data_IF_439458803608
#
_entry.id   IF_439458803608
#
_cell.length_a   1.000
_cell.length_b   1.000
_cell.length_c   1.000
_cell.angle_alpha   90.00
_cell.angle_beta   90.00
_cell.angle_gamma   90.00
#
_symmetry.space_group_name_H-M   'P 1'
#
loop_
_entity.id
_entity.type
_entity.pdbx_description
1 polymer ?
#
# COMPACT_ATOMS: atom_id res chain seq x y z
N UNK A 1 -2.43 31.54 27.73
CA UNK A 1 -2.85 30.68 27.05
C UNK A 1 -3.60 30.85 26.15
N UNK A 2 -2.48 30.96 24.63
CA UNK A 2 -3.18 31.61 23.52
C UNK A 2 -4.01 30.72 22.45
N UNK A 3 -5.19 31.09 21.95
CA UNK A 3 -5.84 30.39 21.26
C UNK A 3 -5.58 30.30 19.62
N UNK A 4 -5.40 29.19 19.19
CA UNK A 4 -4.83 29.58 17.48
C UNK A 4 -4.31 28.27 16.69
N UNK A 5 -4.42 27.64 15.76
CA UNK A 5 -3.94 27.07 14.81
C UNK A 5 -2.11 27.36 14.81
N UNK A 6 -1.92 25.89 15.35
CA UNK A 6 -0.33 25.58 15.91
C UNK A 6 0.29 24.37 15.48
N UNK A 7 -0.64 23.81 14.70
CA UNK A 7 -0.25 22.39 13.72
C UNK A 7 0.32 22.44 12.67
N UNK A 8 2.18 22.20 12.44
CA UNK A 8 2.77 22.11 11.23
C UNK A 8 3.08 20.56 10.92
N UNK A 9 2.68 20.90 9.27
CA UNK A 9 3.09 19.55 8.21
C UNK A 9 4.12 19.64 8.30
N UNK A 10 4.98 18.03 8.14
CA UNK A 10 6.15 18.11 8.06
C UNK A 10 6.17 16.90 6.78
N UNK A 11 6.74 17.12 5.63
CA UNK A 11 6.80 15.99 4.76
C UNK A 11 8.03 15.43 5.13
N UNK A 12 7.55 14.27 4.75
CA UNK A 12 8.94 13.16 5.46
C UNK A 12 8.67 12.30 4.19
N UNK A 13 10.32 11.90 3.59
CA UNK A 13 10.71 11.25 2.19
C UNK A 13 11.52 10.09 2.70
N UNK A 14 10.92 9.04 2.80
CA UNK A 14 11.70 7.59 3.32
C UNK A 14 12.82 7.08 1.98
N UNK A 15 13.37 6.68 2.19
CA UNK A 15 14.25 6.12 1.10
C UNK A 15 14.62 4.63 1.23
N UNK A 16 14.05 3.99 0.82
CA UNK A 16 13.82 2.84 0.70
C UNK A 16 14.82 1.96 -0.08
N UNK A 17 15.59 2.68 -1.01
CA UNK A 17 16.72 1.77 -2.33
C UNK A 17 17.44 0.84 -1.59
N UNK A 18 17.69 -0.17 -2.68
CA UNK A 18 18.62 -1.49 -2.07
C UNK A 18 18.49 -2.20 -0.81
N UNK A 19 17.26 -2.21 -1.07
CA UNK A 19 16.29 -3.16 -0.54
C UNK A 19 17.07 -3.67 1.13
N UNK A 20 17.15 -2.74 2.15
CA UNK A 20 17.97 -2.27 3.53
C UNK A 20 16.61 -3.24 4.29
N UNK A 21 17.22 -3.88 5.16
CA UNK A 21 16.90 -4.49 6.66
C UNK A 21 16.35 -3.14 7.11
N UNK A 22 15.00 -3.83 7.86
CA UNK A 22 14.18 -2.95 8.79
C UNK A 22 14.80 -1.83 9.69
N UNK A 23 15.62 -2.27 10.18
CA UNK A 23 17.05 -1.42 10.90
C UNK A 23 17.49 -1.07 10.51
N UNK A 24 18.59 -0.55 9.25
CA UNK A 24 18.72 0.21 8.51
C UNK A 24 17.98 0.76 7.72
N UNK A 25 16.94 0.56 7.61
CA UNK A 25 15.80 1.84 7.26
C UNK A 25 15.47 2.33 8.01
N UNK A 26 14.84 2.03 9.44
CA UNK A 26 14.51 2.98 10.64
C UNK A 26 15.90 3.65 11.21
N UNK A 27 16.99 3.28 11.19
CA UNK A 27 18.08 4.25 11.34
C UNK A 27 18.03 5.84 10.06
N UNK A 28 17.76 5.10 8.64
CA UNK A 28 17.20 6.20 7.71
C UNK A 28 16.30 7.21 7.84
N UNK A 29 15.42 6.56 8.40
CA UNK A 29 14.16 7.25 8.98
C UNK A 29 14.66 8.45 9.87
N UNK A 30 14.98 7.59 11.30
CA UNK A 30 15.45 8.46 12.20
C UNK A 30 16.32 9.66 11.64
N UNK A 31 17.49 9.69 10.64
CA UNK A 31 18.08 10.61 10.38
C UNK A 31 17.49 11.73 9.46
N UNK A 32 16.36 10.95 8.66
CA UNK A 32 15.73 11.80 7.81
C UNK A 32 14.72 12.74 8.57
N UNK A 33 13.91 12.06 9.61
CA UNK A 33 13.09 12.70 10.11
C UNK A 33 13.22 13.95 11.27
N UNK A 34 14.81 14.06 11.84
CA UNK A 34 15.43 14.67 12.94
C UNK A 34 16.10 15.57 12.46
N UNK A 35 16.53 15.65 10.92
CA UNK A 35 16.69 16.93 10.21
C UNK A 35 15.57 17.69 9.87
N UNK A 36 14.87 16.77 9.28
CA UNK A 36 13.27 18.13 9.16
C UNK A 36 12.78 18.48 10.40
N UNK A 37 12.97 17.73 11.39
CA UNK A 37 12.38 18.02 12.73
C UNK A 37 12.95 19.56 13.21
N UNK A 38 14.13 19.71 12.89
CA UNK A 38 15.09 21.04 13.06
C UNK A 38 14.36 22.10 11.86
N UNK A 39 14.06 22.13 11.05
CA UNK A 39 12.86 23.03 10.57
C UNK A 39 11.78 22.91 10.34
N UNK A 40 11.37 22.40 11.69
CA UNK A 40 9.38 21.98 11.85
C UNK A 40 8.76 23.58 12.10
N UNK A 41 9.60 24.92 12.01
CA UNK A 41 8.86 26.06 12.38
C UNK A 41 8.88 26.66 10.68
N UNK A 42 9.37 25.97 9.61
CA UNK A 42 9.09 26.66 8.06
C UNK A 42 7.41 25.84 7.75
N UNK A 43 6.78 27.31 7.94
CA UNK A 43 5.14 26.59 7.08
C UNK A 43 5.20 25.91 5.98
N UNK A 44 4.35 25.39 6.16
CA UNK A 44 4.26 24.35 5.02
C UNK A 44 3.81 25.06 3.66
N UNK A 45 3.17 26.00 3.17
CA UNK A 45 3.11 26.75 2.12
C UNK A 45 4.35 27.40 1.54
N UNK A 46 5.39 27.57 2.20
CA UNK A 46 6.70 27.54 1.80
C UNK A 46 7.63 27.06 1.21
N UNK A 47 7.33 25.77 2.12
CA UNK A 47 7.78 24.34 1.74
C UNK A 47 7.37 24.15 0.48
N UNK A 48 5.86 24.14 -0.28
CA UNK A 48 5.47 24.14 -1.67
C UNK A 48 5.40 25.05 -2.61
N UNK A 49 5.51 26.46 -1.96
CA UNK A 49 6.41 27.00 -3.15
C UNK A 49 7.86 27.13 -3.56
N UNK A 50 8.47 26.53 -2.29
CA UNK A 50 9.56 26.28 -3.10
C UNK A 50 10.13 25.22 -3.73
N UNK A 51 9.19 23.78 -3.76
CA UNK A 51 9.18 22.65 -4.47
C UNK A 51 8.46 22.69 -5.55
N UNK A 52 7.38 23.71 -5.83
CA UNK A 52 6.36 24.08 -7.16
C UNK A 52 6.41 22.98 -7.65
N UNK A 53 5.61 21.80 -7.06
CA UNK A 53 5.02 20.59 -8.26
C UNK A 53 3.96 21.09 -9.22
N UNK A 54 3.61 20.38 -9.60
CA UNK A 54 2.61 20.57 -11.11
C UNK A 54 1.32 20.20 -9.96
N UNK A 55 0.74 21.44 -10.10
CA UNK A 55 -0.71 21.41 -9.21
C UNK A 55 -1.88 20.70 -10.11
N UNK A 56 -2.76 19.72 -9.38
CA UNK A 56 -3.93 19.21 -9.61
C UNK A 56 -4.88 19.17 -8.63
N UNK A 57 -6.30 19.47 -9.30
CA UNK A 57 -7.13 19.42 -8.45
C UNK A 57 -7.48 17.93 -7.71
N UNK A 58 -6.98 16.81 -8.09
CA UNK A 58 -7.42 15.76 -7.32
C UNK A 58 -6.41 15.16 -6.26
N UNK A 59 -5.51 15.85 -6.18
CA UNK A 59 -4.38 14.92 -5.36
C UNK A 59 -3.60 16.77 -4.43
N UNK A 60 -3.63 16.20 -3.32
CA UNK A 60 -2.62 16.94 -2.16
C UNK A 60 -1.61 16.84 -3.19
N UNK A 61 -0.55 17.77 -3.36
CA UNK A 61 0.60 18.31 -4.06
C UNK A 61 2.02 17.90 -3.73
N UNK A 62 1.94 17.31 -2.48
CA UNK A 62 3.57 16.70 -1.67
C UNK A 62 3.27 15.38 -1.51
N UNK A 63 2.26 14.89 -0.78
CA UNK A 63 2.18 13.54 -0.19
C UNK A 63 0.20 13.56 -0.39
N UNK A 64 -0.15 12.10 -0.25
CA UNK A 64 -1.44 11.95 -0.45
C UNK A 64 -1.67 10.97 1.13
N UNK A 65 -0.82 10.37 1.72
CA UNK A 65 -0.74 9.95 3.07
C UNK A 65 -0.58 10.56 4.34
N UNK A 66 -1.24 10.99 5.25
CA UNK A 66 -0.82 11.67 6.49
C UNK A 66 -0.68 10.67 7.78
N UNK A 67 0.26 11.17 8.96
CA UNK A 67 0.07 9.57 9.58
C UNK A 67 0.29 11.45 10.93
N UNK A 68 -0.57 11.03 11.85
CA UNK A 68 -0.68 11.61 12.89
C UNK A 68 -0.38 10.81 14.62
N UNK A 69 0.54 10.99 15.16
CA UNK A 69 0.95 10.29 16.42
C UNK A 69 0.70 11.00 17.42
N UNK A 70 -0.04 11.26 18.36
CA UNK A 70 -0.40 11.11 19.67
C UNK A 70 -0.33 10.87 21.41
N UNK A 71 0.69 10.92 21.91
CA UNK A 71 0.58 10.36 22.95
C UNK A 71 0.53 11.43 24.21
N UNK A 72 -0.11 10.33 25.01
CA UNK A 72 -0.25 11.32 26.89
C UNK A 72 -2.29 11.30 27.12
N UNK A 73 -2.40 11.12 27.86
CA UNK A 73 -3.84 10.81 28.80
C UNK A 73 -4.13 12.64 28.16
N UNK A 74 -5.25 12.47 27.73
CA UNK A 74 -5.71 14.22 27.17
C UNK A 74 -6.27 14.15 28.71
N UNK A 75 -6.79 15.59 28.76
CA UNK A 75 -6.80 15.87 30.41
C UNK A 75 -8.42 15.60 30.47
N UNK A 76 -8.41 15.23 31.88
CA UNK A 76 -9.51 14.38 32.32
C UNK A 76 -10.47 15.82 32.60
N UNK A 77 -11.57 16.19 32.24
CA UNK A 77 -12.07 17.42 32.11
C UNK A 77 -13.62 16.01 32.91
N UNK A 78 -13.42 16.93 33.93
CA UNK A 78 -14.48 16.55 35.42
C UNK A 78 -15.43 17.39 35.39
N UNK A 79 -16.42 17.08 34.96
CA UNK A 79 -17.86 18.21 35.82
C UNK A 79 -18.25 17.79 36.51
N UNK A 80 -18.85 18.05 37.88
CA UNK A 80 -19.81 17.37 39.05
C UNK A 80 -20.72 17.01 38.51
N UNK A 81 -21.40 15.28 38.98
CA UNK A 81 -22.64 15.07 38.98
C UNK A 81 -22.86 14.85 36.92
N UNK A 82 -21.44 14.95 36.02
CA UNK A 82 -21.19 14.60 35.20
C UNK A 82 -20.86 13.12 34.98
N UNK A 83 -20.96 12.10 33.89
CA UNK A 83 -20.04 10.91 33.46
C UNK A 83 -19.25 11.87 32.15
N UNK A 84 -18.24 11.80 32.06
CA UNK A 84 -17.37 11.85 30.84
C UNK A 84 -16.93 10.68 29.97
N UNK A 85 -17.44 10.26 29.06
CA UNK A 85 -17.05 9.00 28.34
C UNK A 85 -15.75 9.90 27.00
N UNK A 86 -15.45 8.41 26.63
CA UNK A 86 -14.44 8.91 25.23
C UNK A 86 -15.13 8.80 24.08
N UNK A 87 -14.86 10.34 23.42
CA UNK A 87 -15.78 10.17 22.19
C UNK A 87 -15.00 9.29 21.34
N UNK A 88 -16.11 8.25 20.61
CA UNK A 88 -15.12 7.92 19.70
C UNK A 88 -15.67 8.65 18.51
N UNK A 89 -14.43 9.37 17.76
CA UNK A 89 -14.49 10.12 16.59
C UNK A 89 -15.11 10.93 16.48
N UNK A 90 -14.81 12.26 16.46
CA UNK A 90 -15.57 13.44 15.70
C UNK A 90 -15.10 13.89 14.31
N UNK A 91 -15.34 12.67 13.15
CA UNK A 91 -15.47 13.01 11.64
C UNK A 91 -16.22 14.12 11.49
N UNK A 92 -15.55 15.27 10.92
CA UNK A 92 -16.22 16.04 9.70
C UNK A 92 -17.14 14.82 8.79
N UNK A 93 -16.93 13.88 8.39
CA UNK A 93 -17.20 13.15 7.01
C UNK A 93 -16.23 13.30 5.84
N UNK A 94 -15.49 14.21 5.75
CA UNK A 94 -14.50 15.03 4.81
C UNK A 94 -13.14 14.42 4.53
N UNK A 95 -12.38 13.35 4.45
CA UNK A 95 -10.79 13.08 4.13
C UNK A 95 -10.23 14.14 3.44
N UNK A 96 -9.28 15.07 4.03
CA UNK A 96 -8.72 15.96 3.64
C UNK A 96 -7.07 15.48 2.70
N UNK A 97 -6.78 14.04 3.06
CA UNK A 97 -5.80 13.70 1.98
C UNK A 97 -6.63 12.03 1.65
N UNK A 98 -5.86 11.13 0.90
CA UNK A 98 -6.53 10.04 0.30
C UNK A 98 -6.32 8.81 1.03
N UNK A 99 -5.82 8.92 2.25
CA UNK A 99 -5.75 8.14 3.43
C UNK A 99 -4.79 8.90 4.58
N UNK A 100 -5.52 9.13 6.23
CA UNK A 100 -5.28 9.79 7.49
C UNK A 100 -5.19 8.33 8.13
N UNK A 101 -4.12 8.17 9.04
CA UNK A 101 -3.84 7.75 10.23
C UNK A 101 -4.02 8.21 11.27
N UNK A 102 -4.73 8.30 12.28
CA UNK A 102 -4.27 8.70 13.87
C UNK A 102 -4.35 7.59 14.92
N UNK A 103 -3.09 7.71 15.11
CA UNK A 103 -2.34 7.20 16.15
C UNK A 103 -2.41 7.27 17.71
N UNK A 104 -3.05 7.04 18.45
CA UNK A 104 -3.35 7.18 19.76
C UNK A 104 -2.66 6.53 20.86
N UNK A 105 -1.33 6.73 22.03
CA UNK A 105 -1.24 5.64 22.76
C UNK A 105 -1.50 6.66 24.20
N UNK A 106 -2.95 6.33 25.21
CA UNK A 106 -3.00 6.52 25.99
C UNK A 106 -2.14 5.88 27.23
N UNK A 107 -1.92 5.09 27.55
CA UNK A 107 -1.08 4.04 28.50
C UNK A 107 0.37 3.50 28.19
N UNK A 108 1.19 4.54 27.11
CA UNK A 108 2.35 3.92 26.61
C UNK A 108 2.44 2.64 26.08
N UNK A 109 1.58 1.54 26.35
CA UNK A 109 1.67 0.13 26.17
C UNK A 109 0.78 -0.18 25.15
N UNK A 110 -0.02 0.53 24.53
CA UNK A 110 -0.78 0.20 23.13
C UNK A 110 -1.11 1.71 22.51
N UNK A 111 -1.58 1.29 21.24
CA UNK A 111 -1.63 1.87 20.53
C UNK A 111 -3.41 2.07 19.54
N UNK A 112 -3.93 2.94 19.39
CA UNK A 112 -5.27 2.55 18.94
C UNK A 112 -4.91 3.46 17.78
N UNK A 113 -5.05 3.22 16.48
CA UNK A 113 -5.37 3.32 15.15
C UNK A 113 -7.08 3.78 15.04
N UNK A 114 -6.84 4.93 14.44
CA UNK A 114 -8.05 5.81 13.41
C UNK A 114 -7.80 5.47 12.38
N UNK A 115 -8.20 5.63 10.88
CA UNK A 115 -8.15 5.69 9.85
C UNK A 115 -9.26 6.02 8.71
N UNK A 116 -9.09 7.41 8.43
CA UNK A 116 -9.89 8.08 7.85
C UNK A 116 -9.24 8.00 6.24
N UNK A 117 -10.28 7.72 5.14
CA UNK A 117 -9.84 7.33 3.47
C UNK A 117 -10.93 8.02 2.64
N UNK A 118 -10.45 8.79 1.70
CA UNK A 118 -11.26 9.16 0.61
C UNK A 118 -12.05 7.85 0.12
N UNK A 119 -13.55 8.02 0.30
CA UNK A 119 -14.27 7.10 -0.25
C UNK A 119 -14.82 6.48 -1.82
N UNK A 120 -14.37 7.92 -2.41
CA UNK A 120 -13.70 7.78 -3.86
C UNK A 120 -12.85 6.93 -4.46
N UNK A 121 -11.70 6.81 -3.68
CA UNK A 121 -10.47 5.97 -3.77
C UNK A 121 -10.41 4.68 -3.05
N UNK A 122 -10.82 4.25 -2.20
CA UNK A 122 -10.77 3.23 -0.73
C UNK A 122 -12.32 2.54 -0.63
N UNK A 123 -12.49 1.72 -0.53
CA UNK A 123 -13.08 1.08 0.14
C UNK A 123 -13.45 0.44 1.67
N UNK A 124 -13.83 0.06 2.29
CA UNK A 124 -13.92 -0.33 3.86
C UNK A 124 -13.03 -1.37 4.03
N UNK A 125 -13.41 -2.40 2.91
CA UNK A 125 -12.69 -3.96 2.57
C UNK A 125 -10.95 -3.55 2.69
N UNK A 126 -10.48 -2.70 1.63
CA UNK A 126 -9.84 -2.31 1.33
C UNK A 126 -8.62 -1.71 2.55
N UNK A 127 -9.21 -0.66 2.93
CA UNK A 127 -8.91 0.05 3.98
C UNK A 127 -8.06 -1.16 5.50
N UNK A 128 -9.26 -1.93 5.90
CA UNK A 128 -8.87 -2.47 6.76
C UNK A 128 -8.24 -4.16 6.30
N UNK A 129 -8.03 -4.18 5.09
CA UNK A 129 -6.95 -4.96 4.57
C UNK A 129 -5.55 -4.52 4.88
N UNK A 130 -5.48 -3.28 4.23
CA UNK A 130 -4.46 -2.46 4.53
C UNK A 130 -3.94 -2.48 6.39
N UNK A 131 -5.07 -1.77 6.68
CA UNK A 131 -4.30 -2.20 8.63
C UNK A 131 -3.81 -3.14 9.19
N UNK A 132 -4.53 -4.47 8.40
CA UNK A 132 -4.29 -5.69 8.89
C UNK A 132 -3.08 -5.71 8.76
N UNK A 133 -2.25 -5.69 7.57
CA UNK A 133 -1.67 -5.89 6.91
C UNK A 133 -0.19 -4.98 7.59
N UNK A 134 -0.46 -3.86 7.93
CA UNK A 134 0.22 -3.29 8.74
C UNK A 134 0.84 -3.56 10.10
N UNK A 135 -0.48 -4.22 10.61
CA UNK A 135 0.01 -5.07 11.95
C UNK A 135 0.60 -6.10 11.26
N UNK A 136 0.70 -6.99 11.07
CA UNK A 136 1.19 -8.24 10.03
C UNK A 136 2.67 -7.52 10.26
N UNK A 137 3.12 -6.85 9.49
CA UNK A 137 4.31 -6.29 9.08
C UNK A 137 5.34 -5.84 10.50
N UNK A 138 4.02 -4.79 11.39
CA UNK A 138 4.93 -4.66 12.58
C UNK A 138 5.27 -5.67 13.24
N UNK A 139 3.96 -6.80 13.72
CA UNK A 139 4.75 -8.13 14.13
C UNK A 139 5.96 -8.79 13.73
N UNK A 140 5.76 -8.95 12.04
CA UNK A 140 7.05 -9.60 11.75
C UNK A 140 8.91 -8.71 11.71
N UNK A 141 8.37 -7.49 12.06
CA UNK A 141 9.52 -6.45 12.53
C UNK A 141 10.17 -6.46 13.62
N UNK A 142 9.39 -6.53 14.79
CA UNK A 142 9.36 -6.26 16.19
C UNK A 142 10.07 -7.90 16.61
N UNK A 143 10.16 -8.97 15.83
CA UNK A 143 10.28 -10.25 15.97
C UNK A 143 11.61 -10.55 15.05
N UNK A 144 11.76 -10.19 14.11
CA UNK A 144 13.44 -10.15 13.48
C UNK A 144 13.31 -8.65 12.90
N UNK A 145 14.14 -8.03 13.26
CA UNK A 145 14.48 -6.36 12.75
C UNK A 145 15.43 -6.57 11.80
N UNK A 146 16.31 -7.46 12.18
CA UNK A 146 17.03 -8.07 10.78
C UNK A 146 16.62 -8.57 9.56
N UNK A 147 15.16 -8.35 9.18
CA UNK A 147 14.77 -8.88 7.89
C UNK A 147 15.07 -7.99 7.11
N UNK A 148 14.94 -8.26 5.80
CA UNK A 148 14.76 -7.11 4.79
C UNK A 148 13.54 -6.86 3.98
N UNK A 149 13.61 -5.65 3.16
CA UNK A 149 12.09 -5.26 3.67
C UNK A 149 11.72 -6.29 1.62
N UNK A 150 12.49 -6.61 1.06
CA UNK A 150 11.94 -7.85 -0.04
C UNK A 150 11.55 -9.24 0.98
N UNK A 151 11.84 -9.47 2.02
CA UNK A 151 11.33 -10.65 3.05
C UNK A 151 10.30 -10.22 3.60
N UNK A 152 9.56 -9.09 4.10
CA UNK A 152 8.69 -8.94 4.65
C UNK A 152 7.09 -9.50 3.97
N UNK A 153 6.26 -10.64 4.54
CA UNK A 153 5.22 -10.81 4.05
C UNK A 153 4.20 -9.83 4.02
N UNK A 154 3.54 -9.46 2.69
CA UNK A 154 2.17 -8.47 3.03
C UNK A 154 1.06 -9.14 2.96
N UNK A 155 1.24 -10.18 1.91
CA UNK A 155 0.35 -11.33 1.70
C UNK A 155 -0.71 -12.18 3.21
N UNK A 156 -1.79 -12.16 3.46
CA UNK A 156 -1.57 -13.27 3.89
C UNK A 156 -1.63 -14.99 3.23
N UNK A 157 -1.42 -15.81 4.41
CA UNK A 157 -1.42 -17.24 3.75
C UNK A 157 -2.28 -17.41 2.81
N UNK A 158 -3.72 -17.14 3.42
CA UNK A 158 -4.79 -17.96 2.31
C UNK A 158 -4.86 -16.25 0.77
N UNK A 159 -4.33 -15.46 1.11
CA UNK A 159 -4.55 -14.48 -0.45
C UNK A 159 -3.26 -15.35 -0.85
N UNK A 160 -1.91 -15.55 -0.34
CA UNK A 160 -1.00 -16.47 -1.25
C UNK A 160 -1.37 -17.79 -2.01
N UNK A 161 -1.89 -18.31 -1.17
CA UNK A 161 -2.84 -19.77 -1.35
C UNK A 161 -3.90 -19.42 -2.56
N UNK A 162 -4.88 -18.59 -2.66
CA UNK A 162 -5.56 -18.30 -3.73
C UNK A 162 -4.96 -17.70 -4.81
N UNK A 163 -3.78 -16.78 -4.53
CA UNK A 163 -2.82 -16.24 -6.10
C UNK A 163 -1.72 -17.58 -6.68
N UNK A 164 -1.39 -17.99 -5.72
CA UNK A 164 -0.64 -19.65 -6.34
C UNK A 164 -1.46 -20.77 -6.42
N UNK A 165 -2.72 -21.05 -6.31
CA UNK A 165 -3.33 -21.72 -6.49
C UNK A 165 -4.57 -21.95 -7.16
N UNK A 166 -5.39 -21.83 -6.98
CA UNK A 166 -7.35 -21.51 -7.74
C UNK A 166 -6.82 -20.45 -8.77
N UNK A 167 -5.75 -19.38 -8.62
CA UNK A 167 -6.04 -17.79 -9.37
C UNK A 167 -5.00 -18.55 -10.60
N UNK A 168 -3.89 -19.11 -10.01
CA UNK A 168 -3.11 -19.43 -10.74
C UNK A 168 -3.25 -20.01 -12.40
N UNK A 169 -4.23 -20.40 -12.55
CA UNK A 169 -5.09 -21.35 -13.32
C UNK A 169 -4.32 -23.04 -13.35
N UNK A 170 -4.69 -24.02 -14.25
CA UNK A 170 -4.18 -25.57 -14.39
C UNK A 170 -2.89 -25.27 -14.96
N UNK A 171 -1.87 -25.17 -14.35
CA UNK A 171 -0.73 -25.88 -15.62
C UNK A 171 -0.72 -26.70 -16.08
N UNK A 172 -1.05 -26.94 -17.45
CA UNK A 172 -1.53 -28.01 -18.51
C UNK A 172 -0.20 -28.61 -18.54
N UNK A 173 0.49 -29.53 -18.47
CA UNK A 173 1.91 -30.45 -18.93
C UNK A 173 1.61 -30.56 -20.58
N UNK A 174 2.21 -29.38 -21.58
CA UNK A 174 2.13 -29.42 -22.64
C UNK A 174 2.78 -30.52 -23.83
N UNK A 175 4.10 -31.03 -22.66
CA UNK A 175 5.14 -31.22 -23.29
C UNK A 175 6.15 -31.28 -23.99
N UNK A 176 7.50 -31.35 -24.36
CA UNK A 176 8.35 -31.19 -24.40
C UNK A 176 8.32 -30.59 -26.42
N UNK A 177 7.05 -30.98 -26.92
CA UNK A 177 6.99 -30.57 -28.59
C UNK A 177 6.68 -29.05 -29.07
N UNK A 178 7.46 -28.94 -29.81
CA UNK A 178 7.41 -27.59 -30.30
C UNK A 178 6.06 -27.37 -31.21
N UNK A 179 5.90 -26.43 -31.56
CA UNK A 179 4.00 -26.46 -32.47
C UNK A 179 4.65 -26.78 -34.20
N UNK A 180 6.04 -26.86 -34.35
CA UNK A 180 6.10 -27.19 -35.67
C UNK A 180 6.01 -29.03 -35.75
N UNK A 181 7.16 -29.50 -34.33
CA UNK A 181 6.73 -31.04 -34.54
C UNK A 181 5.08 -31.19 -34.79
N UNK A 182 4.42 -30.79 -33.44
CA UNK A 182 2.53 -30.62 -33.50
C UNK A 182 2.75 -30.80 -34.66
N UNK A 183 2.29 -29.56 -36.08
CA UNK A 183 2.29 -29.44 -36.99
C UNK A 183 2.37 -30.53 -38.41
N UNK A 184 4.00 -31.20 -37.55
CA UNK A 184 4.45 -32.37 -38.45
C UNK A 184 4.07 -33.40 -38.38
N UNK A 185 3.30 -33.64 -37.34
CA UNK A 185 2.47 -34.93 -36.58
C UNK A 185 1.40 -34.89 -37.71
N UNK A 186 0.61 -33.91 -37.36
CA UNK A 186 -0.86 -33.74 -38.21
C UNK A 186 -0.74 -33.59 -39.83
N UNK A 187 0.55 -33.33 -40.70
CA UNK A 187 0.65 -33.66 -41.67
C UNK A 187 0.79 -35.01 -42.45
N UNK A 188 1.54 -35.82 -41.03
CA UNK A 188 1.91 -37.32 -41.35
C UNK A 188 0.48 -37.74 -41.11
N UNK A 189 -0.47 -37.41 -39.79
CA UNK A 189 -1.43 -38.41 -39.97
C UNK A 189 -2.56 -37.99 -40.97
N UNK A 190 -2.57 -36.43 -41.46
CA UNK A 190 -3.87 -36.21 -42.37
C UNK A 190 -3.64 -35.58 -43.63
N UNK A 191 -2.56 -35.85 -44.03
CA UNK A 191 -2.31 -35.47 -45.32
C UNK A 191 -2.90 -34.58 -46.46
N UNK A 192 -4.17 -35.55 -46.32
CA UNK A 192 -4.73 -34.68 -47.80
C UNK A 192 -6.01 -33.80 -46.77
N UNK A 193 -6.10 -33.22 -45.84
CA UNK A 193 -6.89 -33.15 -45.18
C UNK A 193 -6.66 -30.80 -45.37
N UNK A 194 -7.63 -30.16 -45.76
CA UNK A 194 -7.05 -28.93 -45.62
C UNK A 194 -6.88 -28.82 -44.13
N UNK A 195 -5.70 -27.56 -44.41
CA UNK A 195 -5.25 -27.00 -43.18
C UNK A 195 -5.65 -25.38 -43.51
N UNK A 196 -5.87 -24.61 -44.94
CA UNK A 196 -5.54 -23.56 -45.19
C UNK A 196 -7.14 -23.35 -45.95
N UNK A 197 -7.74 -22.31 -45.88
CA UNK A 197 -8.71 -21.76 -46.83
C UNK A 197 -8.48 -20.33 -46.84
N UNK A 198 -8.38 -19.91 -48.59
CA UNK A 198 -7.94 -18.27 -49.00
C UNK A 198 -9.33 -18.39 -49.78
N UNK A 199 -9.68 -17.78 -49.62
CA UNK A 199 -11.26 -17.83 -50.98
C UNK A 199 -11.43 -19.49 -51.32
N UNK A 200 -11.76 -19.55 -52.48
CA UNK A 200 -12.21 -20.71 -52.98
C UNK A 200 -10.64 -21.73 -52.77
N UNK A 201 -9.70 -21.19 -53.11
CA UNK A 201 -8.27 -21.97 -52.75
C UNK A 201 -8.42 -23.10 -51.51
N UNK A 202 -8.03 -24.41 -52.08
CA UNK A 202 -7.60 -24.86 -49.98
C UNK A 202 -6.37 -25.43 -50.33
N UNK A 203 -5.86 -25.25 -49.53
CA UNK A 203 -4.53 -25.82 -48.89
C UNK A 203 -4.77 -27.11 -48.03
N UNK A 204 -3.71 -28.39 -48.69
CA UNK A 204 -4.25 -29.99 -47.43
C UNK A 204 -2.41 -29.43 -46.74
N UNK A 205 -2.83 -30.15 -45.68
CA UNK A 205 -1.81 -30.50 -44.47
C UNK A 205 -0.14 -30.89 -45.04
N UNK A 206 -0.31 -31.40 -46.32
CA UNK A 206 0.47 -31.75 -47.10
C UNK A 206 1.20 -31.02 -48.04
N UNK A 207 0.81 -29.87 -48.67
CA UNK A 207 0.97 -28.92 -49.47
C UNK A 207 1.21 -27.84 -48.82
N UNK A 208 1.00 -27.47 -47.57
CA UNK A 208 1.22 -26.00 -46.69
C UNK A 208 2.90 -26.41 -45.99
#
# INVERSE_FOLDING_TARGET
>A
DLVGFFVNTLVLRTDSAGDPTFRELLGRVRTADLDAFAHQETPFDLVLEAVNPTRTLSRHPLFQICLALESGSGPAFGLRGVRTGPVETISNGSAKFDLEFFLRSDDEKSLRATVLFAAELFDEVTVRRMTRILGDVLAQVLDEPGVRLSGLEVLSGAERELLTGPWAGTAADIGDVSLVERFEEQVARHPGRTALVDGERRITYAEL
#
